data_IF_785822022039
#
_entry.id   IF_785822022039
#
_cell.length_a   1.000
_cell.length_b   1.000
_cell.length_c   1.000
_cell.angle_alpha   90.00
_cell.angle_beta   90.00
_cell.angle_gamma   90.00
#
_symmetry.space_group_name_H-M   'P 1'
#
loop_
_entity.id
_entity.type
_entity.pdbx_description
1 polymer ?
#
# COMPACT_ATOMS: atom_id res chain seq x y z
N UNK A 1 -16.53 -1.87 -25.51
CA UNK A 1 -15.42 -1.56 -25.41
C UNK A 1 -14.72 -1.72 -24.06
N UNK A 2 -13.39 -2.21 -23.73
CA UNK A 2 -12.85 -2.93 -22.65
C UNK A 2 -12.01 -2.05 -22.12
N UNK A 3 -12.09 -2.04 -20.83
CA UNK A 3 -11.32 -0.87 -20.36
C UNK A 3 -9.73 -1.43 -20.21
N UNK A 4 -8.78 -0.91 -20.21
CA UNK A 4 -7.53 -0.93 -20.24
C UNK A 4 -6.59 -1.27 -19.32
N UNK A 5 -6.82 -1.36 -18.08
CA UNK A 5 -6.02 -1.16 -16.80
C UNK A 5 -6.26 -2.74 -16.12
N UNK A 6 -6.66 -3.71 -16.72
CA UNK A 6 -6.63 -5.08 -15.44
C UNK A 6 -5.69 -6.25 -16.49
N UNK A 7 -5.05 -5.52 -17.25
CA UNK A 7 -4.16 -6.47 -17.87
C UNK A 7 -2.32 -6.44 -17.18
N UNK A 8 -2.35 -5.85 -15.69
CA UNK A 8 -0.79 -5.67 -15.22
C UNK A 8 -0.82 -6.76 -14.43
N UNK A 9 -1.19 -7.68 -14.27
CA UNK A 9 -1.04 -8.76 -13.34
C UNK A 9 -1.28 -10.51 -14.05
N UNK A 10 -1.97 -10.23 -15.07
CA UNK A 10 -1.51 -11.83 -15.60
C UNK A 10 -0.71 -12.63 -16.65
N UNK A 11 0.13 -11.53 -17.47
CA UNK A 11 1.04 -11.90 -17.93
C UNK A 11 2.08 -13.02 -17.90
N UNK A 12 2.62 -12.85 -16.29
CA UNK A 12 3.16 -14.11 -16.02
C UNK A 12 2.87 -15.26 -15.17
N UNK A 13 1.60 -15.43 -14.76
CA UNK A 13 0.31 -16.23 -15.16
C UNK A 13 -0.18 -16.89 -16.00
N UNK A 14 0.45 -16.60 -17.30
CA UNK A 14 0.24 -16.77 -18.75
C UNK A 14 1.29 -17.75 -19.46
N UNK A 15 2.44 -17.59 -18.47
CA UNK A 15 3.74 -18.50 -18.86
C UNK A 15 3.94 -20.06 -18.22
N UNK A 16 3.91 -20.77 -19.02
CA UNK A 16 4.71 -22.32 -18.63
C UNK A 16 5.40 -21.85 -16.85
N UNK A 17 4.61 -22.98 -16.17
CA UNK A 17 5.07 -23.04 -14.67
C UNK A 17 6.83 -22.94 -14.79
N UNK A 18 7.29 -23.42 -15.73
CA UNK A 18 8.75 -23.69 -15.82
C UNK A 18 9.16 -22.01 -15.95
N UNK A 19 8.55 -21.17 -16.84
CA UNK A 19 9.31 -20.07 -16.83
C UNK A 19 8.66 -18.90 -15.33
N UNK A 20 7.74 -19.17 -14.90
CA UNK A 20 7.03 -18.56 -14.12
C UNK A 20 8.21 -18.43 -12.98
N UNK A 21 8.40 -19.94 -12.53
CA UNK A 21 10.02 -20.17 -11.50
C UNK A 21 10.88 -19.62 -11.83
N UNK A 22 11.31 -19.51 -13.39
CA UNK A 22 12.91 -18.89 -13.16
C UNK A 22 12.53 -17.21 -12.89
N UNK A 23 11.01 -16.67 -13.43
CA UNK A 23 11.55 -15.36 -13.37
C UNK A 23 11.46 -15.43 -11.55
N UNK A 24 10.70 -16.01 -11.00
CA UNK A 24 10.95 -16.21 -9.46
C UNK A 24 12.34 -16.19 -8.94
N UNK A 25 13.29 -16.96 -9.31
CA UNK A 25 14.27 -17.62 -9.14
C UNK A 25 15.02 -16.15 -9.11
N UNK A 26 15.00 -14.98 -10.21
CA UNK A 26 15.97 -13.92 -10.37
C UNK A 26 15.37 -12.81 -9.28
N UNK A 27 14.29 -12.98 -8.72
CA UNK A 27 13.97 -11.82 -7.66
C UNK A 27 14.64 -11.76 -6.25
N UNK A 28 15.00 -10.60 -5.59
CA UNK A 28 15.53 -10.63 -4.50
C UNK A 28 14.20 -10.94 -3.34
N UNK A 29 14.35 -10.81 -2.26
CA UNK A 29 13.64 -11.19 -1.21
C UNK A 29 12.99 -10.44 -1.25
N UNK A 30 13.02 -9.43 -0.80
CA UNK A 30 11.92 -8.27 -0.77
C UNK A 30 10.66 -8.32 -2.07
N UNK A 31 11.40 -8.47 -3.56
CA UNK A 31 10.36 -8.72 -4.23
C UNK A 31 9.78 -9.66 -4.37
N UNK A 32 10.04 -10.96 -3.83
CA UNK A 32 9.28 -12.08 -3.59
C UNK A 32 8.39 -12.09 -3.09
N UNK A 33 8.83 -11.25 -1.77
CA UNK A 33 8.06 -10.51 -1.03
C UNK A 33 6.68 -10.10 -0.81
N UNK A 34 6.74 -9.03 -2.17
CA UNK A 34 6.13 -7.88 -2.86
C UNK A 34 5.14 -8.75 -3.88
N UNK A 35 5.63 -9.68 -4.42
CA UNK A 35 5.21 -10.80 -5.61
C UNK A 35 3.87 -11.48 -5.24
N UNK A 36 4.31 -12.27 -3.58
CA UNK A 36 3.68 -13.27 -3.39
C UNK A 36 2.20 -12.42 -2.15
N UNK A 37 2.49 -11.10 -2.40
CA UNK A 37 1.62 -9.84 -1.91
C UNK A 37 0.58 -9.93 -2.30
N UNK A 38 0.55 -9.46 -4.32
CA UNK A 38 0.14 -8.98 -4.88
C UNK A 38 -0.47 -10.17 -5.76
N UNK A 39 -0.18 -11.26 -5.55
CA UNK A 39 -0.86 -12.48 -6.36
C UNK A 39 -0.44 -13.44 -5.78
N UNK A 40 -2.30 -13.81 -5.24
CA UNK A 40 -2.19 -15.32 -4.33
C UNK A 40 -2.04 -16.49 -5.33
N UNK A 41 -1.93 -16.59 -6.41
CA UNK A 41 -1.60 -17.26 -7.71
C UNK A 41 -0.11 -18.06 -7.47
N UNK A 42 0.63 -16.68 -7.31
CA UNK A 42 2.32 -16.78 -7.60
C UNK A 42 2.69 -17.20 -5.76
N UNK A 43 2.11 -16.97 -5.05
CA UNK A 43 1.87 -17.68 -3.56
C UNK A 43 1.81 -18.84 -3.36
N UNK A 44 0.96 -19.48 -4.09
CA UNK A 44 1.03 -20.63 -3.87
C UNK A 44 2.13 -21.39 -4.91
N UNK A 45 2.50 -21.04 -6.00
CA UNK A 45 3.92 -21.16 -6.40
C UNK A 45 4.76 -21.63 -5.49
N UNK A 46 5.12 -19.77 -5.11
CA UNK A 46 6.40 -20.40 -3.83
C UNK A 46 6.31 -21.05 -2.78
N UNK A 47 4.78 -21.32 -2.72
CA UNK A 47 4.45 -21.86 -1.28
C UNK A 47 4.89 -23.87 -1.78
N UNK A 48 5.02 -23.89 -2.67
CA UNK A 48 5.23 -25.22 -3.41
C UNK A 48 6.56 -25.39 -3.74
N UNK A 49 7.36 -24.48 -3.71
CA UNK A 49 8.72 -24.43 -4.30
C UNK A 49 9.93 -23.90 -3.51
N UNK A 50 9.90 -25.21 -2.18
CA UNK A 50 10.95 -24.35 -0.87
C UNK A 50 12.46 -24.21 -1.07
N UNK A 51 12.72 -24.31 -2.18
CA UNK A 51 14.45 -23.84 -2.65
C UNK A 51 14.56 -22.71 -3.22
N UNK A 52 13.34 -21.89 -3.66
CA UNK A 52 13.27 -20.45 -3.82
C UNK A 52 13.44 -19.46 -2.76
N UNK A 53 12.62 -19.36 -1.63
CA UNK A 53 13.23 -19.27 -0.10
C UNK A 53 14.47 -19.76 0.30
N UNK A 54 15.21 -20.92 -0.22
CA UNK A 54 16.70 -21.27 0.36
C UNK A 54 17.47 -20.73 -0.17
N UNK A 55 17.30 -20.54 -1.94
CA UNK A 55 18.33 -19.66 -2.84
C UNK A 55 18.39 -18.17 -2.50
N UNK A 56 16.97 -17.74 -2.09
CA UNK A 56 17.24 -16.09 -1.76
C UNK A 56 18.03 -15.86 -0.62
N UNK A 57 17.52 -16.63 0.09
CA UNK A 57 18.08 -16.39 1.72
C UNK A 57 19.73 -16.76 1.59
N UNK A 58 20.08 -17.60 0.84
CA UNK A 58 21.79 -17.72 0.28
C UNK A 58 22.39 -16.68 -0.25
N UNK A 59 21.33 -15.92 -1.10
CA UNK A 59 21.76 -14.85 -2.28
C UNK A 59 22.24 -13.54 -0.88
N UNK A 60 20.80 -13.53 0.19
CA UNK A 60 21.11 -12.21 0.29
C UNK A 60 21.73 -11.89 1.42
N UNK A 61 22.23 -13.40 2.11
CA UNK A 61 22.41 -13.55 3.85
C UNK A 61 24.01 -13.91 3.65
N UNK A 62 24.77 -14.94 2.44
CA UNK A 62 25.88 -14.93 1.96
C UNK A 62 26.38 -16.35 2.78
N UNK A 63 25.40 -17.23 3.42
CA UNK A 63 25.90 -18.25 3.66
C UNK A 63 25.30 -19.72 3.64
N UNK A 64 25.54 -20.99 3.16
CA UNK A 64 25.11 -21.71 3.09
C UNK A 64 24.97 -22.44 4.20
N UNK A 65 23.51 -22.81 4.97
CA UNK A 65 23.53 -23.51 6.26
C UNK A 65 24.42 -24.65 6.57
N UNK A 66 25.29 -24.66 6.81
CA UNK A 66 26.13 -25.54 7.70
C UNK A 66 26.13 -25.40 8.60
N UNK A 67 25.15 -25.81 9.78
CA UNK A 67 25.91 -25.68 11.10
C UNK A 67 24.42 -24.52 11.61
N UNK A 68 24.11 -23.40 11.07
CA UNK A 68 23.06 -23.21 12.35
C UNK A 68 21.75 -23.53 11.96
N UNK A 69 21.35 -23.99 13.47
CA UNK A 69 20.05 -24.72 13.42
C UNK A 69 18.74 -23.83 12.89
N UNK A 70 18.47 -24.49 11.82
CA UNK A 70 17.68 -23.84 10.20
C UNK A 70 16.42 -23.25 10.97
N UNK A 71 16.30 -22.54 12.06
CA UNK A 71 15.11 -21.80 12.77
C UNK A 71 15.56 -20.72 12.57
N UNK A 72 17.01 -20.02 12.43
CA UNK A 72 17.10 -18.36 12.00
C UNK A 72 17.00 -17.82 10.83
N UNK A 73 17.24 -18.39 9.82
CA UNK A 73 17.11 -17.92 8.71
C UNK A 73 15.53 -17.80 8.04
N UNK A 74 14.10 -19.28 8.64
CA UNK A 74 13.12 -18.86 8.61
C UNK A 74 12.63 -17.74 9.35
N UNK A 75 13.02 -17.64 10.11
CA UNK A 75 13.00 -16.76 11.40
C UNK A 75 12.83 -15.15 10.31
N UNK A 76 13.96 -14.94 9.91
CA UNK A 76 14.57 -13.79 9.12
C UNK A 76 13.74 -13.30 8.17
N UNK A 77 13.37 -14.05 7.69
CA UNK A 77 12.39 -14.20 6.42
C UNK A 77 10.99 -14.20 6.52
N UNK A 78 10.59 -14.95 7.03
CA UNK A 78 9.46 -14.39 8.29
C UNK A 78 9.12 -13.03 8.45
N UNK A 79 9.84 -12.25 9.10
CA UNK A 79 10.22 -11.43 9.94
C UNK A 79 10.44 -9.99 8.65
N UNK A 80 10.88 -10.06 7.69
CA UNK A 80 11.00 -9.66 6.07
C UNK A 80 9.54 -9.11 5.39
N UNK A 81 9.33 -10.33 5.46
CA UNK A 81 7.98 -10.99 5.01
C UNK A 81 6.41 -10.05 5.77
N UNK A 82 6.49 -10.91 6.95
CA UNK A 82 5.72 -8.83 8.20
C UNK A 82 5.76 -8.23 7.58
N UNK A 83 6.83 -7.33 7.82
CA UNK A 83 7.15 -6.28 7.82
C UNK A 83 7.03 -5.27 6.54
N UNK A 84 6.82 -5.98 5.26
CA UNK A 84 6.38 -5.79 4.30
C UNK A 84 4.72 -5.82 4.08
N UNK A 85 4.18 -6.66 4.57
CA UNK A 85 2.93 -6.70 5.12
C UNK A 85 2.31 -5.19 6.38
N UNK A 86 3.37 -4.95 7.15
CA UNK A 86 2.83 -3.62 7.69
C UNK A 86 3.42 -2.43 6.99
N UNK A 87 4.52 -2.51 6.15
CA UNK A 87 4.86 -1.42 5.35
C UNK A 87 3.64 -0.98 4.51
N UNK A 88 2.61 -1.83 3.61
CA UNK A 88 1.62 -2.06 3.24
C UNK A 88 -0.02 -1.48 3.46
N UNK A 89 0.17 -2.03 4.71
CA UNK A 89 -0.64 -1.73 5.36
C UNK A 89 -0.57 -0.14 5.96
N UNK A 90 0.43 0.36 6.04
CA UNK A 90 0.61 1.93 6.41
C UNK A 90 1.07 2.52 5.25
N UNK A 91 1.00 2.17 4.13
CA UNK A 91 0.64 2.71 2.66
C UNK A 91 -0.63 2.63 2.45
N UNK A 92 -1.69 2.22 2.67
CA UNK A 92 -2.79 1.86 2.38
C UNK A 92 -3.64 2.65 3.72
N UNK A 93 -2.88 2.91 4.71
CA UNK A 93 -3.49 4.17 5.81
C UNK A 93 -3.22 5.59 5.31
N UNK A 94 -2.34 6.04 4.60
CA UNK A 94 -2.00 7.29 4.33
C UNK A 94 -2.75 7.76 3.10
N UNK A 95 -2.83 6.64 2.02
CA UNK A 95 -4.22 6.61 1.22
C UNK A 95 -5.32 7.45 1.96
N UNK A 96 -5.97 6.29 2.48
CA UNK A 96 -7.31 6.69 3.61
C UNK A 96 -7.19 8.01 4.09
N UNK A 97 -6.22 8.42 4.90
CA UNK A 97 -5.87 9.34 5.52
C UNK A 97 -6.00 10.73 4.45
N UNK A 98 -5.41 10.89 2.97
CA UNK A 98 -5.07 11.55 2.21
C UNK A 98 -6.78 11.71 1.46
N UNK A 99 -7.85 10.72 1.46
CA UNK A 99 -9.02 10.48 1.11
C UNK A 99 -9.99 11.42 1.58
N UNK A 100 -9.70 10.95 3.46
CA UNK A 100 -10.63 11.57 4.34
C UNK A 100 -10.66 13.17 3.85
N UNK A 101 -8.87 13.71 3.94
CA UNK A 101 -8.99 14.94 3.93
C UNK A 101 -9.40 15.51 2.66
N UNK A 102 -9.48 14.68 1.29
CA UNK A 102 -9.96 15.08 0.37
C UNK A 102 -11.88 15.63 0.98
N UNK A 103 -12.53 14.48 1.61
CA UNK A 103 -13.70 14.86 1.84
C UNK A 103 -14.04 16.06 2.60
N UNK A 104 -13.11 16.23 3.21
CA UNK A 104 -13.15 17.53 4.25
C UNK A 104 -13.15 19.02 3.58
N UNK A 105 -12.06 19.00 2.77
CA UNK A 105 -12.07 20.25 1.58
C UNK A 105 -13.01 20.25 0.98
N UNK A 106 -13.75 19.15 0.82
CA UNK A 106 -14.91 19.59 -0.63
C UNK A 106 -16.17 20.06 0.30
N UNK A 107 -16.73 19.41 1.05
CA UNK A 107 -17.46 19.86 2.61
C UNK A 107 -17.36 21.23 2.99
N UNK A 108 -16.22 22.09 3.35
CA UNK A 108 -15.52 22.88 3.02
C UNK A 108 -15.68 24.51 1.85
N UNK A 109 -15.56 23.73 0.72
CA UNK A 109 -16.06 24.00 -0.56
C UNK A 109 -17.49 24.06 -0.76
N UNK A 110 -18.25 23.39 -0.77
CA UNK A 110 -19.53 23.26 -0.54
C UNK A 110 -20.66 24.27 0.39
N UNK A 111 -19.57 24.51 1.40
CA UNK A 111 -20.21 25.65 2.79
C UNK A 111 -19.78 27.07 1.96
N UNK A 112 -18.44 27.40 1.58
CA UNK A 112 -18.35 28.55 0.84
C UNK A 112 -19.00 28.69 -0.64
N UNK A 113 -19.66 27.57 -1.13
CA UNK A 113 -20.64 27.93 -2.22
C UNK A 113 -22.04 28.41 -1.69
N UNK A 114 -22.39 27.52 -0.41
CA UNK A 114 -23.72 27.96 0.44
C UNK A 114 -23.53 29.88 0.82
N UNK A 115 -22.58 29.67 1.50
CA UNK A 115 -22.18 31.54 1.67
C UNK A 115 -22.31 32.42 0.58
N UNK A 116 -21.40 32.19 -0.60
CA UNK A 116 -21.86 33.18 -1.55
C UNK A 116 -22.98 33.21 -2.01
N UNK A 117 -24.14 32.14 -2.40
CA UNK A 117 -25.43 31.70 -2.58
C UNK A 117 -26.06 33.15 -1.29
N UNK A 118 -26.03 32.79 -0.56
CA UNK A 118 -26.63 33.82 0.84
C UNK A 118 -25.92 35.17 -0.03
N UNK A 119 -24.81 35.48 0.57
CA UNK A 119 -24.02 36.42 -0.29
C UNK A 119 -24.78 37.09 -1.76
N UNK A 120 -25.18 36.51 -2.19
CA UNK A 120 -25.47 37.32 -3.87
C UNK A 120 -27.17 37.11 -3.78
N UNK A 121 -27.63 36.58 -2.42
CA UNK A 121 -29.41 37.01 -2.02
C UNK A 121 -30.06 36.45 -3.18
N UNK A 122 -31.19 36.43 -2.38
CA UNK A 122 -32.44 35.42 -3.82
C UNK A 122 -33.20 37.16 -4.04
N UNK A 123 -33.02 36.81 -5.21
CA UNK A 123 -33.82 38.89 -5.78
C UNK A 123 -34.92 37.78 -5.85
N UNK A 124 -36.18 38.17 -4.51
CA UNK A 124 -37.22 37.75 -4.65
C UNK A 124 -38.22 38.76 -4.54
N UNK A 125 -37.45 39.78 -6.10
CA UNK A 125 -38.26 40.84 -6.59
C UNK A 125 -38.03 41.17 -8.13
N UNK A 126 -37.05 40.51 -8.95
CA UNK A 126 -36.99 40.88 -10.26
C UNK A 126 -36.73 39.39 -11.43
N UNK A 127 -38.02 39.32 -11.19
CA UNK A 127 -38.06 38.56 -12.79
C UNK A 127 -37.91 38.95 -13.57
N UNK A 128 -36.78 38.43 -14.07
CA UNK A 128 -36.87 38.16 -15.73
C UNK A 128 -35.05 37.34 -16.52
N UNK A 129 -34.51 37.39 -15.21
CA UNK A 129 -33.02 36.44 -15.71
C UNK A 129 -32.38 35.52 -14.50
N UNK A 130 -31.79 34.77 -14.44
CA UNK A 130 -31.49 33.96 -13.58
C UNK A 130 -29.89 34.54 -13.85
N UNK A 131 -29.53 35.19 -12.30
CA UNK A 131 -27.86 35.15 -12.29
C UNK A 131 -26.87 34.70 -12.82
N UNK A 132 -26.31 34.62 -13.89
CA UNK A 132 -25.25 33.92 -14.72
C UNK A 132 -24.30 33.80 -13.44
N UNK A 133 -23.83 33.96 -12.26
CA UNK A 133 -22.93 33.80 -11.32
C UNK A 133 -23.91 32.72 -10.55
N UNK A 134 -25.04 32.92 -10.43
CA UNK A 134 -25.78 31.57 -9.31
C UNK A 134 -25.92 30.29 -10.22
N UNK A 135 -25.92 30.91 -12.10
CA UNK A 135 -25.91 29.37 -12.64
C UNK A 135 -24.33 28.69 -12.76
N UNK A 136 -23.23 29.67 -12.86
CA UNK A 136 -22.20 29.07 -12.52
C UNK A 136 -21.39 28.14 -10.84
N UNK A 137 -21.88 29.01 -10.03
CA UNK A 137 -22.44 28.31 -8.60
C UNK A 137 -23.29 27.04 -8.56
N UNK A 138 -23.75 27.08 -8.99
CA UNK A 138 -25.09 25.78 -9.16
C UNK A 138 -24.13 24.97 -9.81
N UNK A 139 -23.45 25.04 -10.97
CA UNK A 139 -22.95 23.68 -11.66
C UNK A 139 -21.22 23.49 -10.94
N UNK A 140 -20.73 24.80 -10.57
CA UNK A 140 -19.54 24.05 -9.51
C UNK A 140 -20.10 23.08 -8.07
N UNK A 141 -21.07 23.11 -7.45
CA UNK A 141 -21.85 22.72 -6.60
C UNK A 141 -22.20 21.12 -7.10
N UNK A 142 -22.81 21.10 -8.34
CA UNK A 142 -22.83 19.80 -8.89
C UNK A 142 -21.62 19.08 -9.22
N UNK A 143 -20.47 20.34 -9.52
CA UNK A 143 -19.34 19.13 -9.53
C UNK A 143 -18.30 18.66 -8.37
N UNK A 144 -18.54 19.69 -7.57
CA UNK A 144 -17.97 19.39 -6.44
C UNK A 144 -19.02 18.37 -5.11
N UNK A 145 -19.98 18.35 -5.88
CA UNK A 145 -20.78 16.83 -4.99
C UNK A 145 -20.53 15.85 -5.88
N UNK A 146 -20.63 15.67 -7.11
CA UNK A 146 -20.04 14.84 -7.84
C UNK A 146 -18.48 13.95 -7.53
N UNK A 147 -18.07 14.92 -7.17
CA UNK A 147 -16.65 14.84 -6.94
C UNK A 147 -16.10 14.03 -5.67
N UNK A 148 -17.27 14.80 -4.49
CA UNK A 148 -17.80 14.11 -2.86
C UNK A 148 -18.13 13.07 -3.08
N UNK A 149 -19.28 12.12 -3.70
CA UNK A 149 -19.33 11.14 -3.84
C UNK A 149 -18.55 10.18 -4.15
N UNK A 150 -17.86 10.11 -5.66
CA UNK A 150 -16.66 9.40 -6.00
C UNK A 150 -15.38 9.32 -5.36
N UNK A 151 -15.00 10.48 -4.27
CA UNK A 151 -13.88 10.38 -3.42
C UNK A 151 -14.43 9.40 -2.07
N UNK A 152 -15.98 9.63 -1.70
CA UNK A 152 -16.50 8.67 -0.67
C UNK A 152 -16.43 7.16 -1.20
N UNK A 153 -16.54 6.69 -2.31
CA UNK A 153 -16.44 5.67 -2.92
C UNK A 153 -15.67 5.14 -2.74
N UNK A 154 -14.35 6.02 -3.07
CA UNK A 154 -13.00 5.36 -2.84
C UNK A 154 -12.60 5.10 -2.05
N UNK A 155 -13.08 6.39 -0.43
CA UNK A 155 -13.06 5.58 0.87
C UNK A 155 -13.38 4.81 1.29
N UNK A 156 -14.20 4.17 1.31
CA UNK A 156 -15.09 2.98 1.76
C UNK A 156 -14.17 1.78 0.85
N UNK A 157 -13.97 1.96 -0.36
CA UNK A 157 -13.20 1.08 -0.69
C UNK A 157 -11.58 0.77 -0.63
N UNK A 158 -11.00 1.95 0.06
CA UNK A 158 -9.62 1.83 0.58
C UNK A 158 -9.84 1.42 2.16
N UNK A 159 -10.82 1.40 2.78
CA UNK A 159 -11.52 0.86 4.22
C UNK A 159 -11.58 -0.18 4.35
N UNK A 160 -12.30 -1.09 3.68
CA UNK A 160 -12.20 -2.56 2.64
C UNK A 160 -11.35 -3.17 3.17
N UNK A 161 -10.74 -2.63 1.76
CA UNK A 161 -9.38 -3.18 1.59
C UNK A 161 -7.99 -2.46 2.82
N UNK A 162 -8.26 -2.11 3.73
CA UNK A 162 -7.21 -2.01 5.42
C UNK A 162 -7.94 -2.66 5.79
N UNK A 163 -9.29 -3.29 6.35
CA UNK A 163 -9.58 -4.03 6.95
C UNK A 163 -9.26 -5.09 6.70
N UNK A 164 -9.48 -5.37 5.50
CA UNK A 164 -9.00 -6.75 4.87
C UNK A 164 -7.43 -7.42 4.94
N UNK A 165 -6.40 -6.53 5.03
CA UNK A 165 -4.84 -6.68 5.23
C UNK A 165 -4.41 -6.05 6.85
N UNK A 166 -5.45 -6.23 6.92
CA UNK A 166 -5.24 -5.82 9.20
C UNK A 166 -5.57 -7.61 9.94
N UNK A 167 -6.56 -7.90 8.67
CA UNK A 167 -7.25 -9.21 9.11
C UNK A 167 -6.03 -10.53 8.57
N UNK A 168 -5.76 -10.01 7.61
CA UNK A 168 -4.42 -11.19 7.09
C UNK A 168 -3.76 -11.16 7.82
N UNK A 169 -2.85 -9.77 8.17
CA UNK A 169 -1.64 -9.88 9.15
C UNK A 169 -1.89 -9.99 10.27
N UNK A 170 -3.12 -10.07 10.95
CA UNK A 170 -3.17 -10.69 12.32
C UNK A 170 -3.23 -12.06 12.40
N UNK A 171 -3.89 -12.59 11.16
CA UNK A 171 -3.71 -13.93 11.05
C UNK A 171 -2.23 -14.36 10.94
N UNK A 172 -1.76 -14.01 10.12
CA UNK A 172 -0.22 -14.12 9.85
C UNK A 172 0.67 -14.13 11.40
N UNK A 173 0.16 -12.89 11.85
CA UNK A 173 0.78 -12.96 13.32
C UNK A 173 0.76 -14.10 14.13
N UNK A 174 -0.68 -14.36 14.15
CA UNK A 174 -0.94 -15.26 15.50
C UNK A 174 -0.43 -16.52 14.90
N UNK A 175 -0.19 -16.72 13.84
CA UNK A 175 0.69 -18.39 12.97
C UNK A 175 2.05 -18.11 13.12
N UNK A 176 2.89 -17.06 13.50
CA UNK A 176 4.30 -16.67 13.42
C UNK A 176 4.33 -17.40 15.12
N UNK A 177 5.54 -17.82 15.54
CA UNK A 177 5.87 -18.50 16.80
C UNK A 177 6.54 -17.58 17.76
N UNK A 178 5.93 -17.43 18.84
CA UNK A 178 6.16 -16.05 19.81
C UNK A 178 7.94 -16.31 19.99
N UNK A 179 8.66 -17.33 19.56
CA UNK A 179 10.00 -17.38 20.00
C UNK A 179 11.07 -16.72 18.33
N UNK A 180 10.49 -16.40 17.19
CA UNK A 180 10.57 -15.60 16.18
C UNK A 180 10.55 -14.36 16.50
N UNK A 181 10.49 -13.81 17.14
CA UNK A 181 10.25 -12.19 17.52
C UNK A 181 11.32 -11.76 18.71
N UNK A 182 11.33 -12.51 19.72
CA UNK A 182 12.61 -12.69 20.14
C UNK A 182 13.97 -13.31 19.32
N UNK A 183 14.11 -12.22 18.46
CA UNK A 183 15.96 -12.53 18.38
C UNK A 183 15.99 -11.16 18.87
N UNK A 184 16.72 -11.02 19.95
CA UNK A 184 17.83 -10.02 20.76
C UNK A 184 18.79 -9.07 19.16
N UNK A 185 18.98 -8.08 18.97
CA UNK A 185 19.99 -7.65 17.87
C UNK A 185 21.05 -8.35 18.89
N UNK A 186 21.88 -9.28 17.69
CA UNK A 186 23.45 -9.20 17.66
C UNK A 186 24.10 -8.54 17.81
N UNK A 187 25.12 -7.96 18.99
CA UNK A 187 25.37 -6.90 19.16
C UNK A 187 26.47 -6.76 18.06
N UNK A 188 26.45 -5.64 17.31
CA UNK A 188 27.56 -5.30 15.88
C UNK A 188 29.09 -5.86 17.06
N UNK A 189 29.84 -6.97 16.73
CA UNK A 189 30.76 -7.10 16.75
C UNK A 189 31.87 -5.60 16.20
N UNK A 190 32.14 -4.83 16.73
CA UNK A 190 33.34 -4.09 16.27
C UNK A 190 33.83 -4.67 14.85
N UNK A 191 34.20 -3.31 13.91
CA UNK A 191 34.78 -2.82 13.00
C UNK A 191 34.61 -1.71 12.82
N UNK A 192 36.22 -0.83 13.15
CA UNK A 192 36.51 0.29 12.06
C UNK A 192 35.93 1.89 12.27
N UNK A 193 36.17 2.35 13.54
CA UNK A 193 36.22 4.09 13.62
C UNK A 193 36.93 4.63 12.50
N UNK A 194 36.38 5.83 12.01
CA UNK A 194 37.13 7.05 11.75
C UNK A 194 36.04 7.76 10.34
N UNK A 195 36.19 8.91 10.77
CA UNK A 195 35.47 10.45 11.61
C UNK A 195 35.13 10.75 10.91
N UNK A 196 34.00 12.19 11.80
CA UNK A 196 32.80 12.86 11.25
C UNK A 196 33.22 14.18 10.35
N UNK A 197 32.92 14.22 9.53
CA UNK A 197 32.50 15.52 8.66
C UNK A 197 31.13 16.15 7.97
N UNK A 198 29.94 16.19 8.82
CA UNK A 198 30.16 17.95 9.17
C UNK A 198 28.83 18.16 7.79
N UNK A 199 27.65 18.40 8.28
CA UNK A 199 26.80 18.88 7.51
C UNK A 199 26.20 19.77 7.79
N UNK A 200 26.36 21.22 7.79
CA UNK A 200 25.97 22.69 8.12
C UNK A 200 24.72 22.61 6.95
N UNK A 201 23.49 23.19 8.41
CA UNK A 201 22.08 23.26 7.36
C UNK A 201 22.38 24.56 6.80
N UNK A 202 21.98 24.51 5.20
CA UNK A 202 21.66 26.22 5.20
C UNK A 202 20.68 26.11 4.25
#
# INVERSE_FOLDING_TARGET
MASPHALSSSRLLQLPVELQLRVLEELEGKELCLVELVSPELRRLVSGNQYLYTDVHTREFGRPIAGAKGLTAKAQYTRAYIQARVDNLERQRCVYKTLKLRLEQLDELLGQADDVRELLGVPEMLMNEPSLVLSFVGDMEQDVMQERWDTSEDLLAAEEKMAAMQGELESLMARVPSCWWCSAPVPASEAAAAPSTGCTIA
#
